data_IF_087974763748
#
_entry.id   IF_087974763748
#
_cell.length_a   1.000
_cell.length_b   1.000
_cell.length_c   1.000
_cell.angle_alpha   90.00
_cell.angle_beta   90.00
_cell.angle_gamma   90.00
#
_symmetry.space_group_name_H-M   'P 1'
#
loop_
_entity.id
_entity.type
_entity.pdbx_description
1 polymer ?
#
# COMPACT_ATOMS: atom_id res chain seq x y z
N UNK A 1 -6.48 52.27 -47.55
CA UNK A 1 -5.76 50.61 -46.44
C UNK A 1 -6.76 50.80 -45.38
N UNK A 2 -7.77 49.91 -45.65
CA UNK A 2 -9.04 49.48 -45.09
C UNK A 2 -8.17 48.61 -43.84
N UNK A 3 -7.48 48.65 -42.40
CA UNK A 3 -7.17 47.68 -41.54
C UNK A 3 -8.79 46.65 -41.04
N UNK A 4 -9.07 45.27 -41.54
CA UNK A 4 -9.68 44.48 -40.97
C UNK A 4 -9.40 44.27 -39.34
N UNK A 5 -10.03 44.65 -39.02
CA UNK A 5 -9.80 44.29 -37.36
C UNK A 5 -10.63 42.96 -37.52
N UNK A 6 -9.61 41.44 -36.93
CA UNK A 6 -10.01 40.74 -36.86
C UNK A 6 -10.78 40.24 -35.26
N UNK A 7 -12.49 40.84 -35.52
CA UNK A 7 -13.18 41.20 -34.45
C UNK A 7 -13.37 39.32 -33.68
N UNK A 8 -12.18 39.01 -33.17
CA UNK A 8 -12.44 37.30 -32.55
C UNK A 8 -14.03 37.73 -31.70
N UNK A 9 -15.09 37.08 -31.55
CA UNK A 9 -16.01 37.06 -31.30
C UNK A 9 -15.80 36.00 -29.82
N UNK A 10 -16.46 36.90 -28.96
CA UNK A 10 -16.06 36.32 -27.37
C UNK A 10 -17.03 34.49 -27.46
N UNK A 11 -16.12 33.78 -27.12
CA UNK A 11 -16.94 32.35 -26.98
C UNK A 11 -17.90 32.42 -26.05
N UNK A 12 -19.42 31.87 -26.16
CA UNK A 12 -20.50 32.07 -25.42
C UNK A 12 -20.10 31.49 -23.99
N UNK A 13 -20.24 32.05 -22.60
CA UNK A 13 -20.09 31.38 -21.87
C UNK A 13 -20.13 29.91 -21.41
N UNK A 14 -21.53 29.79 -21.66
CA UNK A 14 -21.59 28.16 -21.20
C UNK A 14 -21.12 27.13 -22.03
N UNK A 15 -20.20 27.27 -23.29
CA UNK A 15 -19.86 26.48 -23.82
C UNK A 15 -17.55 26.49 -23.14
N UNK A 16 -18.11 27.55 -22.63
CA UNK A 16 -16.25 27.66 -21.91
C UNK A 16 -15.86 26.78 -20.71
N UNK A 17 -17.65 26.94 -20.05
CA UNK A 17 -17.96 26.25 -18.74
C UNK A 17 -18.31 24.37 -18.96
N UNK A 18 -18.70 24.73 -20.15
CA UNK A 18 -18.37 23.17 -20.41
C UNK A 18 -17.37 22.43 -20.75
N UNK A 19 -16.09 23.45 -21.68
CA UNK A 19 -15.17 22.90 -21.82
C UNK A 19 -14.13 22.64 -20.51
N UNK A 20 -13.95 23.32 -19.89
CA UNK A 20 -13.42 23.58 -18.49
C UNK A 20 -13.80 22.45 -17.69
N UNK A 21 -15.14 22.03 -17.87
CA UNK A 21 -15.24 20.37 -16.55
C UNK A 21 -15.09 19.54 -17.24
N UNK A 22 -14.51 19.77 -18.65
CA UNK A 22 -14.36 18.29 -19.64
C UNK A 22 -12.79 18.50 -19.43
N UNK A 23 -12.21 19.40 -18.98
CA UNK A 23 -10.49 19.35 -18.66
C UNK A 23 -10.74 18.63 -17.55
N UNK A 24 -11.02 19.42 -16.46
CA UNK A 24 -11.09 19.21 -15.34
C UNK A 24 -11.31 17.58 -14.97
N UNK A 25 -12.04 16.87 -15.94
CA UNK A 25 -12.45 15.76 -15.64
C UNK A 25 -11.35 14.67 -16.52
N UNK A 26 -10.61 15.37 -17.31
CA UNK A 26 -9.69 14.59 -17.93
C UNK A 26 -8.24 14.76 -17.31
N UNK A 27 -7.83 15.21 -16.62
CA UNK A 27 -6.77 16.08 -15.26
C UNK A 27 -6.85 14.72 -14.29
N UNK A 28 -8.50 15.00 -13.85
CA UNK A 28 -8.49 13.84 -12.67
C UNK A 28 -8.45 12.13 -13.18
N UNK A 29 -9.05 12.13 -14.51
CA UNK A 29 -8.80 10.66 -14.96
C UNK A 29 -7.31 10.09 -14.78
N UNK A 30 -6.09 11.32 -15.82
CA UNK A 30 -4.88 10.81 -15.75
C UNK A 30 -4.15 11.22 -14.19
N UNK A 31 -4.77 11.77 -13.64
CA UNK A 31 -4.17 11.65 -12.09
C UNK A 31 -4.08 10.41 -11.79
N UNK A 32 -5.79 9.55 -12.05
CA UNK A 32 -5.75 8.10 -11.31
C UNK A 32 -5.32 7.43 -11.75
N UNK A 33 -5.03 7.23 -13.27
CA UNK A 33 -4.08 6.47 -14.25
C UNK A 33 -3.01 6.56 -14.05
N UNK A 34 -2.09 7.76 -13.87
CA UNK A 34 -0.78 7.63 -13.29
C UNK A 34 -0.63 7.25 -11.82
N UNK A 35 -1.20 7.47 -10.73
CA UNK A 35 -1.53 6.86 -9.12
C UNK A 35 -1.44 5.56 -9.39
N UNK A 36 -2.78 5.19 -9.84
CA UNK A 36 -2.53 3.43 -9.85
C UNK A 36 -1.67 2.87 -10.69
N UNK A 37 -1.23 3.16 -11.61
CA UNK A 37 -0.47 1.85 -13.01
C UNK A 37 1.18 2.29 -12.30
N UNK A 38 1.51 3.86 -12.32
CA UNK A 38 2.75 3.80 -11.62
C UNK A 38 3.39 3.77 -10.07
N UNK A 39 2.13 3.99 -9.19
CA UNK A 39 2.52 4.39 -7.68
C UNK A 39 2.31 2.47 -7.48
N UNK A 40 0.56 2.88 -7.19
CA UNK A 40 -0.04 1.60 -6.63
C UNK A 40 -0.21 0.23 -6.95
N UNK A 41 0.32 -0.33 -7.96
CA UNK A 41 0.32 -1.62 -8.81
C UNK A 41 2.00 -1.59 -8.07
N UNK A 42 2.95 -0.97 -8.41
CA UNK A 42 4.17 -1.10 -8.37
C UNK A 42 4.65 -1.16 -6.85
N UNK A 43 3.93 -0.63 -5.54
CA UNK A 43 3.92 -1.08 -4.49
C UNK A 43 3.66 -2.48 -4.21
N UNK A 44 2.02 -2.33 -4.72
CA UNK A 44 1.11 -4.27 -4.76
C UNK A 44 2.63 -4.89 -5.17
N UNK A 45 3.33 -4.95 -6.07
CA UNK A 45 3.80 -5.61 -6.64
C UNK A 45 5.56 -6.12 -5.34
N UNK A 46 5.52 -4.93 -5.07
CA UNK A 46 6.68 -5.16 -3.81
C UNK A 46 5.95 -6.19 -3.34
N UNK A 47 5.49 -5.73 -2.37
CA UNK A 47 4.18 -6.46 -1.52
C UNK A 47 5.24 -8.34 -1.62
N UNK A 48 3.67 -8.15 -2.94
CA UNK A 48 3.98 -10.17 -2.96
C UNK A 48 5.36 -10.58 -3.42
N UNK A 49 6.47 -9.67 -3.77
CA UNK A 49 7.51 -10.26 -3.54
C UNK A 49 8.44 -10.71 -2.57
N UNK A 50 7.45 -11.02 -1.29
CA UNK A 50 8.19 -10.78 0.12
C UNK A 50 8.73 -12.29 0.13
N UNK A 51 7.90 -13.52 -0.04
CA UNK A 51 8.17 -14.18 -0.11
C UNK A 51 9.57 -15.15 -1.19
N UNK A 52 9.31 -14.84 -2.35
CA UNK A 52 10.36 -14.94 -3.36
C UNK A 52 11.83 -14.47 -2.89
N UNK A 53 11.70 -13.04 -2.52
CA UNK A 53 12.81 -12.40 -2.06
C UNK A 53 13.40 -12.55 -0.22
N UNK A 54 13.05 -13.74 0.39
CA UNK A 54 13.48 -14.06 1.64
C UNK A 54 12.90 -12.91 2.50
N UNK A 55 11.78 -12.28 2.85
CA UNK A 55 12.09 -11.12 3.24
C UNK A 55 12.49 -9.73 2.79
N UNK A 56 12.20 -9.10 1.84
CA UNK A 56 12.92 -8.45 0.55
C UNK A 56 14.47 -8.51 1.21
N UNK A 57 14.91 -9.64 1.94
CA UNK A 57 16.79 -9.44 1.79
C UNK A 57 17.41 -9.89 0.15
N UNK A 58 16.54 -10.98 -0.84
CA UNK A 58 16.76 -11.34 -1.90
C UNK A 58 16.62 -10.72 -3.19
N UNK A 59 17.26 -10.41 -4.09
CA UNK A 59 16.10 -10.17 -5.48
C UNK A 59 15.49 -11.15 -6.10
N UNK A 60 14.37 -11.05 -6.12
CA UNK A 60 13.17 -12.48 -6.18
C UNK A 60 13.68 -13.25 -7.29
N UNK A 61 13.28 -14.74 -7.22
CA UNK A 61 13.95 -15.43 -8.14
C UNK A 61 15.49 -15.60 -8.58
N UNK A 62 16.59 -15.08 -7.58
CA UNK A 62 18.01 -15.22 -7.89
C UNK A 62 18.69 -15.72 -6.67
N UNK A 63 19.68 -16.04 -7.06
CA UNK A 63 20.52 -16.48 -5.88
C UNK A 63 21.21 -15.21 -5.34
N UNK A 64 21.13 -13.74 -5.68
CA UNK A 64 22.20 -12.95 -5.60
C UNK A 64 21.80 -12.04 -3.52
N UNK A 65 22.72 -12.31 -2.93
CA UNK A 65 22.80 -11.85 -2.02
C UNK A 65 22.22 -10.39 -1.14
N UNK A 66 22.30 -10.38 -0.29
CA UNK A 66 21.60 -8.97 0.78
C UNK A 66 21.91 -8.04 0.55
N UNK A 67 22.69 -7.55 0.03
CA UNK A 67 23.31 -6.27 -0.51
C UNK A 67 22.78 -5.91 -2.31
N UNK A 68 22.17 -6.80 -2.78
CA UNK A 68 21.83 -6.85 -4.00
C UNK A 68 20.38 -6.94 -4.09
N UNK A 69 19.73 -6.85 -3.15
CA UNK A 69 17.98 -7.19 -2.77
C UNK A 69 18.28 -5.66 -1.77
N UNK A 70 18.69 -4.85 -1.10
CA UNK A 70 18.79 -3.44 -1.11
C UNK A 70 18.80 -2.79 -1.91
N UNK A 71 20.11 -3.16 -2.98
CA UNK A 71 19.64 -2.21 -3.79
C UNK A 71 18.68 -2.68 -4.87
N UNK A 72 18.02 -3.12 -5.10
CA UNK A 72 16.95 -3.87 -6.23
C UNK A 72 16.29 -2.89 -5.39
N UNK A 73 15.11 -3.01 -4.02
CA UNK A 73 14.26 -2.53 -3.46
C UNK A 73 14.43 -1.06 -3.65
N UNK A 74 15.32 -0.52 -3.24
CA UNK A 74 15.61 0.96 -3.06
C UNK A 74 15.94 1.32 -4.68
N UNK A 75 16.07 1.00 -5.41
CA UNK A 75 15.62 0.87 -6.94
C UNK A 75 14.09 1.31 -7.37
N UNK A 76 13.25 0.42 -6.77
CA UNK A 76 12.27 -0.08 -6.68
C UNK A 76 11.20 1.21 -5.99
N UNK A 77 11.81 1.54 -5.05
CA UNK A 77 11.05 2.76 -4.19
C UNK A 77 11.64 4.26 -5.00
N UNK A 78 12.45 3.99 -5.79
CA UNK A 78 13.19 5.48 -6.24
C UNK A 78 12.14 5.50 -7.38
N UNK A 79 11.77 4.56 -8.41
CA UNK A 79 11.35 4.60 -9.25
C UNK A 79 9.76 5.49 -8.94
N UNK A 80 9.25 4.72 -7.91
CA UNK A 80 7.78 5.24 -7.15
C UNK A 80 7.50 6.69 -6.91
N UNK A 81 8.56 7.36 -5.64
CA UNK A 81 8.79 8.06 -5.69
C UNK A 81 8.83 9.04 -6.81
N UNK A 82 9.67 8.79 -8.14
CA UNK A 82 9.80 10.06 -9.28
C UNK A 82 8.28 9.86 -10.01
N UNK A 83 7.79 8.75 -9.91
CA UNK A 83 6.18 8.97 -10.69
C UNK A 83 5.73 9.49 -9.50
N UNK A 84 5.58 9.64 -8.40
CA UNK A 84 4.98 10.32 -7.34
C UNK A 84 5.23 11.91 -7.44
N UNK A 85 6.05 12.05 -7.77
CA UNK A 85 6.97 14.13 -8.04
C UNK A 85 6.28 14.29 -9.56
N UNK A 86 6.13 12.97 -10.40
CA UNK A 86 5.64 13.26 -11.64
C UNK A 86 3.81 13.64 -12.14
N UNK A 87 3.56 13.38 -11.13
CA UNK A 87 2.16 13.44 -10.78
C UNK A 87 1.71 15.03 -10.29
N UNK A 88 1.57 15.89 -11.06
CA UNK A 88 0.98 17.36 -11.10
C UNK A 88 -0.46 17.69 -10.73
N UNK A 89 -0.89 16.35 -11.29
CA UNK A 89 -2.23 16.97 -10.98
C UNK A 89 -2.92 16.52 -9.51
N UNK A 90 -1.85 16.07 -8.57
CA UNK A 90 -1.86 15.40 -7.03
C UNK A 90 -1.88 16.74 -6.50
N UNK A 91 -3.27 17.46 -5.73
CA UNK A 91 -3.24 18.51 -4.46
C UNK A 91 -1.98 18.10 -3.69
N UNK A 92 -1.73 18.67 -2.59
CA UNK A 92 -0.57 19.00 -1.63
C UNK A 92 -0.93 17.80 -0.52
N UNK A 93 -2.46 18.02 -0.37
CA UNK A 93 -2.75 17.35 0.87
C UNK A 93 -2.85 15.43 0.32
N UNK A 94 -3.03 14.99 -0.90
CA UNK A 94 -3.52 13.82 -1.69
C UNK A 94 -1.83 13.32 -1.70
N UNK A 95 -0.69 14.42 -2.59
CA UNK A 95 0.41 14.04 -2.18
C UNK A 95 1.09 13.33 -0.90
N UNK A 96 1.15 14.10 -0.06
CA UNK A 96 1.76 14.05 1.30
C UNK A 96 0.83 12.79 1.93
N UNK A 97 -0.37 12.58 1.87
CA UNK A 97 -0.70 11.28 2.15
C UNK A 97 -0.01 10.29 0.96
N UNK A 98 -0.04 9.99 -0.37
CA UNK A 98 0.73 8.97 -1.01
C UNK A 98 1.84 9.02 -0.37
N UNK A 99 2.78 10.10 -0.08
CA UNK A 99 4.41 10.15 -0.20
C UNK A 99 4.45 9.17 1.22
N UNK A 100 3.64 9.42 2.19
CA UNK A 100 3.71 8.77 3.63
C UNK A 100 3.46 7.33 3.58
N UNK A 101 2.68 7.22 2.94
CA UNK A 101 2.24 6.00 2.61
C UNK A 101 3.52 4.56 1.59
N UNK A 102 4.15 5.60 0.86
CA UNK A 102 5.20 4.78 0.18
C UNK A 102 6.41 5.02 1.31
N UNK A 103 6.69 5.98 1.88
CA UNK A 103 7.77 6.56 2.80
C UNK A 103 7.33 5.11 3.76
N UNK A 104 6.02 4.77 4.03
CA UNK A 104 5.76 3.89 5.44
C UNK A 104 6.15 2.55 4.64
N UNK A 105 5.94 2.13 3.71
CA UNK A 105 6.12 0.85 3.29
C UNK A 105 7.53 0.51 3.13
N UNK A 106 8.54 1.91 2.76
CA UNK A 106 9.77 1.75 2.60
C UNK A 106 10.39 1.04 3.81
N UNK A 107 10.01 2.14 5.06
CA UNK A 107 10.97 1.80 5.98
C UNK A 107 10.06 0.06 6.50
N UNK A 108 9.20 -0.46 6.56
CA UNK A 108 8.63 -1.71 6.49
C UNK A 108 9.48 -2.95 6.01
N UNK A 109 9.83 -2.57 4.47
CA UNK A 109 10.74 -3.41 3.78
C UNK A 109 12.32 -3.33 4.23
N UNK A 110 12.94 -2.63 4.77
CA UNK A 110 13.85 -2.20 5.66
C UNK A 110 14.24 -3.04 6.88
N UNK A 111 12.84 -3.36 8.03
CA UNK A 111 12.95 -3.19 9.44
C UNK A 111 13.11 -5.32 9.52
N UNK A 112 12.42 -5.96 8.77
CA UNK A 112 12.43 -7.25 8.85
C UNK A 112 11.61 -7.94 9.98
N UNK A 113 10.48 -6.91 10.31
CA UNK A 113 10.08 -7.29 11.62
C UNK A 113 8.90 -7.36 10.95
N UNK A 114 8.28 -7.95 10.76
CA UNK A 114 6.96 -8.82 9.97
C UNK A 114 5.83 -7.44 10.07
N UNK A 115 4.70 -7.85 10.53
CA UNK A 115 3.57 -6.92 11.23
C UNK A 115 4.23 -5.69 12.36
N UNK A 116 5.30 -6.33 12.72
CA UNK A 116 5.60 -4.71 14.18
C UNK A 116 6.71 -3.98 13.44
N UNK A 117 6.80 -3.89 11.87
CA UNK A 117 7.50 -3.51 11.11
C UNK A 117 6.99 -2.07 10.38
N UNK A 118 5.47 -2.60 10.74
CA UNK A 118 4.40 -1.99 9.88
C UNK A 118 4.26 -0.16 10.61
N UNK A 119 4.56 0.56 10.21
CA UNK A 119 3.88 1.48 11.01
C UNK A 119 2.31 1.78 11.37
N UNK A 120 1.86 2.15 12.27
CA UNK A 120 0.50 2.62 12.52
C UNK A 120 -0.59 2.13 11.61
N UNK A 121 -0.53 3.58 10.52
CA UNK A 121 -1.21 3.60 9.47
C UNK A 121 -2.10 2.40 8.73
N UNK A 122 -0.77 1.91 8.58
CA UNK A 122 -1.20 0.58 8.02
C UNK A 122 -2.25 -0.76 8.82
N UNK A 123 -1.99 -0.96 10.18
CA UNK A 123 -3.00 -1.38 11.06
C UNK A 123 -4.16 -0.86 11.16
N UNK A 124 -4.14 0.40 11.05
CA UNK A 124 -5.59 1.57 11.63
C UNK A 124 -6.17 1.43 9.98
N UNK A 125 -5.84 1.09 8.70
CA UNK A 125 -5.99 1.06 7.61
C UNK A 125 -6.96 -0.18 7.47
N UNK A 126 -6.19 -1.44 7.90
CA UNK A 126 -6.59 -2.76 8.29
C UNK A 126 -6.28 -3.54 9.46
N UNK A 127 -7.49 -3.93 10.49
CA UNK A 127 -6.86 -4.03 11.98
C UNK A 127 -7.01 -5.37 11.88
N UNK A 128 -7.10 -6.08 10.62
CA UNK A 128 -6.52 -7.82 10.84
C UNK A 128 -4.93 -7.96 11.32
N UNK A 129 -4.25 -7.10 10.48
CA UNK A 129 -2.82 -6.78 10.29
C UNK A 129 -2.33 -7.13 11.71
N UNK A 130 -3.28 -6.59 12.84
CA UNK A 130 -2.93 -6.44 14.18
C UNK A 130 -2.55 -8.41 14.73
N UNK A 131 -3.18 -8.87 13.93
CA UNK A 131 -2.99 -10.31 14.26
C UNK A 131 -1.64 -11.07 14.14
N UNK A 132 -1.05 -10.49 12.96
CA UNK A 132 0.33 -10.93 12.70
C UNK A 132 1.35 -10.21 13.71
N UNK A 133 0.55 -9.33 14.29
CA UNK A 133 1.77 -8.77 15.38
C UNK A 133 2.34 -9.52 16.40
N UNK A 134 3.79 -9.47 16.64
CA UNK A 134 4.04 -10.71 17.76
C UNK A 134 3.50 -11.15 18.78
N UNK A 135 2.97 -10.04 19.75
CA UNK A 135 2.22 -10.66 20.58
C UNK A 135 0.87 -11.42 20.67
N UNK A 136 0.23 -11.71 19.55
CA UNK A 136 -0.60 -12.06 19.11
C UNK A 136 -0.21 -14.07 18.26
N UNK A 137 1.03 -14.06 17.47
CA UNK A 137 1.80 -14.63 17.50
C UNK A 137 2.31 -15.57 18.58
N UNK A 138 2.38 -15.33 19.83
CA UNK A 138 2.74 -16.21 20.63
C UNK A 138 2.25 -17.74 21.27
N UNK A 139 2.90 -18.91 21.11
CA UNK A 139 2.13 -20.05 21.20
C UNK A 139 1.18 -20.37 23.01
N UNK A 140 -0.06 -20.49 22.68
CA UNK A 140 -0.69 -20.84 23.68
C UNK A 140 -0.34 -21.23 25.03
N UNK A 141 0.70 -22.09 24.74
CA UNK A 141 1.37 -22.52 26.21
C UNK A 141 2.35 -21.43 27.03
N UNK A 142 3.12 -20.62 25.98
CA UNK A 142 4.13 -19.70 26.45
C UNK A 142 2.94 -18.54 26.48
N UNK A 143 2.03 -18.27 26.23
CA UNK A 143 1.31 -16.92 26.80
C UNK A 143 1.36 -16.08 27.94
N UNK A 144 1.39 -17.17 29.16
CA UNK A 144 1.50 -16.89 30.47
C UNK A 144 2.73 -16.49 30.48
N UNK A 145 3.53 -17.12 29.90
CA UNK A 145 5.28 -16.40 30.53
C UNK A 145 5.48 -15.19 29.75
N UNK A 146 4.75 -14.90 28.72
CA UNK A 146 4.58 -13.93 28.23
C UNK A 146 3.62 -12.46 28.46
N UNK A 147 3.09 -12.89 29.46
CA UNK A 147 1.83 -11.86 29.54
C UNK A 147 2.60 -10.25 30.56
N UNK A 148 3.33 -10.87 31.43
CA UNK A 148 4.47 -9.45 32.11
C UNK A 148 5.26 -8.76 31.21
N UNK A 149 5.53 -10.03 29.99
CA UNK A 149 6.90 -9.32 29.38
C UNK A 149 6.55 -8.73 28.50
N UNK A 150 5.37 -8.55 27.79
CA UNK A 150 4.55 -7.66 26.29
C UNK A 150 3.98 -6.96 26.24
N UNK A 151 4.71 -5.66 26.51
CA UNK A 151 3.49 -4.67 26.91
C UNK A 151 2.30 -4.64 25.65
N UNK A 152 1.30 -4.36 25.81
CA UNK A 152 -0.20 -4.43 25.52
C UNK A 152 -0.28 -5.92 24.83
N UNK A 153 -0.56 -7.02 25.16
CA UNK A 153 -0.55 -8.49 25.30
C UNK A 153 -1.96 -8.48 25.02
N UNK A 154 -2.60 -9.05 24.10
CA UNK A 154 -4.07 -9.30 23.51
C UNK A 154 -4.61 -10.24 24.64
N UNK A 155 -5.95 -9.74 24.93
CA UNK A 155 -6.95 -10.53 25.95
C UNK A 155 -7.35 -11.77 25.13
N UNK A 156 -7.48 -13.07 26.06
CA UNK A 156 -8.32 -13.91 25.60
C UNK A 156 -9.23 -13.84 24.86
N UNK A 157 -10.17 -13.34 24.31
CA UNK A 157 -11.41 -12.74 23.25
C UNK A 157 -10.47 -12.24 22.45
N UNK A 158 -9.25 -11.64 22.39
CA UNK A 158 -8.75 -11.01 21.35
C UNK A 158 -8.06 -11.97 20.65
N UNK A 159 -7.43 -13.04 21.50
CA UNK A 159 -6.68 -13.58 21.16
C UNK A 159 -7.13 -15.22 19.97
N UNK A 160 -8.44 -15.63 20.90
CA UNK A 160 -9.60 -16.34 20.17
C UNK A 160 -9.98 -15.99 18.98
N UNK A 161 -10.23 -14.45 18.80
CA UNK A 161 -10.82 -13.83 17.29
C UNK A 161 -9.76 -13.89 16.41
N UNK A 162 -8.63 -13.88 16.72
CA UNK A 162 -7.02 -14.02 15.80
C UNK A 162 -6.93 -15.61 15.08
N UNK A 163 -7.30 -16.79 16.71
CA UNK A 163 -7.17 -18.10 16.55
C UNK A 163 -8.36 -17.96 15.18
N UNK A 164 -9.43 -17.74 15.13
CA UNK A 164 -10.85 -18.06 14.90
C UNK A 164 -10.07 -17.47 13.42
N UNK A 165 -10.08 -16.11 12.70
CA UNK A 165 -9.17 -15.36 11.53
C UNK A 165 -8.34 -16.38 11.01
N UNK A 166 -7.69 -16.86 11.55
CA UNK A 166 -6.48 -17.56 10.47
C UNK A 166 -7.04 -18.72 10.29
N UNK A 167 -7.71 -19.28 11.07
CA UNK A 167 -8.40 -20.81 10.73
C UNK A 167 -9.24 -20.76 9.65
N UNK A 168 -10.16 -19.73 9.38
CA UNK A 168 -10.75 -19.26 8.84
C UNK A 168 -10.19 -19.10 7.57
N UNK A 169 -9.23 -18.40 7.19
CA UNK A 169 -8.28 -18.11 6.42
C UNK A 169 -7.84 -19.51 5.88
N UNK A 170 -6.96 -20.34 6.88
CA UNK A 170 -6.98 -21.46 6.43
C UNK A 170 -7.73 -22.48 5.44
N UNK A 171 -8.99 -22.38 6.19
CA UNK A 171 -9.82 -23.27 5.45
C UNK A 171 -10.63 -22.52 3.73
N UNK A 172 -10.42 -21.49 4.01
CA UNK A 172 -10.84 -20.96 2.47
C UNK A 172 -9.65 -21.14 1.55
N UNK A 173 -8.63 -21.35 2.07
CA UNK A 173 -7.29 -21.46 1.29
C UNK A 173 -7.73 -22.95 0.12
N UNK A 174 -7.76 -23.98 1.45
CA UNK A 174 -7.94 -25.29 1.27
C UNK A 174 -9.10 -25.25 0.38
N UNK A 175 -10.37 -25.10 0.75
CA UNK A 175 -11.74 -24.68 -0.09
C UNK A 175 -11.21 -24.59 -1.47
N UNK A 176 -10.59 -23.38 -1.81
CA UNK A 176 -10.39 -22.70 -2.89
C UNK A 176 -9.18 -23.63 -3.71
N UNK A 177 -8.19 -24.46 -3.28
CA UNK A 177 -7.36 -25.57 -3.63
C UNK A 177 -6.01 -23.56 -4.07
N UNK A 178 -5.66 -22.80 -3.05
CA UNK A 178 -5.24 -21.47 -3.54
C UNK A 178 -3.74 -22.06 -3.10
N UNK A 179 -3.65 -22.99 -1.75
CA UNK A 179 -1.83 -23.28 -1.11
C UNK A 179 -1.31 -21.87 -0.96
N UNK A 180 -1.63 -21.21 0.00
CA UNK A 180 -1.32 -19.76 0.61
C UNK A 180 -0.96 -20.42 1.84
N UNK A 181 0.12 -20.03 2.52
CA UNK A 181 0.54 -19.92 3.77
C UNK A 181 0.42 -18.54 4.51
N UNK A 182 0.59 -18.56 6.00
CA UNK A 182 0.86 -17.63 6.84
C UNK A 182 1.34 -16.31 5.83
N UNK A 183 2.56 -16.13 5.29
CA UNK A 183 3.32 -15.00 4.63
C UNK A 183 2.45 -14.48 3.91
N UNK A 184 1.65 -15.23 2.93
CA UNK A 184 0.43 -15.04 1.40
C UNK A 184 -0.69 -14.75 1.73
N UNK A 185 -1.07 -15.29 3.25
CA UNK A 185 -2.29 -14.27 3.88
C UNK A 185 -1.90 -13.00 4.48
N UNK A 186 -0.45 -12.63 5.05
CA UNK A 186 -0.03 -10.95 5.50
C UNK A 186 -0.14 -10.30 4.33
N UNK A 187 0.35 -11.06 3.68
CA UNK A 187 0.66 -9.72 2.25
C UNK A 187 -0.02 -9.80 1.45
N UNK A 188 -1.29 -10.50 1.31
CA UNK A 188 -2.58 -10.02 1.37
C UNK A 188 -3.56 -9.21 2.32
N UNK A 189 -3.09 -9.02 3.53
CA UNK A 189 -4.39 -7.80 4.18
C UNK A 189 -3.22 -6.37 4.41
N UNK A 190 -1.83 -6.59 3.80
CA UNK A 190 -0.97 -5.56 3.76
C UNK A 190 -1.56 -5.24 2.54
N UNK A 191 -1.56 -5.36 1.27
CA UNK A 191 -2.01 -5.13 0.09
C UNK A 191 -3.83 -4.58 0.51
N UNK A 192 -4.08 -5.30 1.03
CA UNK A 192 -5.80 -4.31 1.47
C UNK A 192 -5.39 -3.12 2.13
N UNK A 193 -4.69 -2.81 2.88
CA UNK A 193 -4.23 -1.94 4.17
C UNK A 193 -3.99 -0.39 2.95
N UNK A 194 -2.75 -1.15 1.83
CA UNK A 194 -2.64 -0.07 1.27
C UNK A 194 -3.28 0.36 0.32
N UNK A 195 -4.02 -0.63 -0.65
CA UNK A 195 -5.50 0.05 -1.51
C UNK A 195 -6.71 1.05 -0.51
N UNK A 196 -6.83 0.60 0.78
CA UNK A 196 -7.70 1.10 1.25
C UNK A 196 -7.28 2.74 1.56
N UNK A 197 -5.91 2.76 1.76
CA UNK A 197 -4.43 4.40 2.44
C UNK A 197 -4.64 5.09 1.05
N UNK A 198 -4.60 3.83 -0.28
CA UNK A 198 -5.05 5.14 -1.21
C UNK A 198 -6.63 5.68 -1.49
N UNK A 199 -7.44 4.62 -1.50
CA UNK A 199 -8.73 5.14 -1.49
C UNK A 199 -9.04 6.62 -0.62
N UNK A 200 -8.70 6.66 0.75
CA UNK A 200 -8.73 7.16 1.40
C UNK A 200 -7.91 9.04 0.72
N UNK A 201 -6.18 8.49 0.81
CA UNK A 201 -5.33 9.59 0.10
C UNK A 201 -5.92 10.49 -1.16
N UNK A 202 -6.52 9.11 -2.04
CA UNK A 202 -7.11 10.10 -3.02
C UNK A 202 -8.65 10.32 -3.41
N UNK A 203 -9.34 10.53 -1.48
CA UNK A 203 -10.81 10.50 -1.50
C UNK A 203 -12.21 9.71 -2.49
N UNK A 204 -11.88 8.64 -2.66
CA UNK A 204 -12.22 7.73 -3.00
C UNK A 204 -12.99 7.14 -2.98
#
# INVERSE_FOLDING_TARGET
MERHELRIKPQPKNEKINREKEIDAMKTQIMYEMTINNILNPLLEIVYEYKASSAYNCVPESNKDSKSGWKYYGNKFNYIFKALNANIFLNEKQYKRIYSIIEGLFSFVRKFEYANGLPNMFLEANENLNYYLLAFTIPKDQREMFREKVIGMPGEAELSAADNYHANLQRKSENLNLQFDEEDFFMDELACAIRRLFKIALNL
#
